data_IF_167824220253
#
_entry.id   IF_167824220253
#
_cell.length_a   1.000
_cell.length_b   1.000
_cell.length_c   1.000
_cell.angle_alpha   90.00
_cell.angle_beta   90.00
_cell.angle_gamma   90.00
#
_symmetry.space_group_name_H-M   'P 1'
#
loop_
_entity.id
_entity.type
_entity.pdbx_description
1 polymer ?
#
# COMPACT_ATOMS: atom_id res chain seq x y z
N UNK A 1 -35.87 -33.72 63.16
CA UNK A 1 -37.11 -32.83 63.35
C UNK A 1 -37.63 -32.05 62.00
N UNK A 2 -38.59 -32.23 61.36
CA UNK A 2 -39.80 -31.34 61.03
C UNK A 2 -39.11 -30.30 60.20
N UNK A 3 -40.14 -30.57 59.12
CA UNK A 3 -41.08 -29.64 58.43
C UNK A 3 -41.14 -27.97 58.18
N UNK A 4 -41.49 -27.80 57.04
CA UNK A 4 -42.00 -28.61 55.96
C UNK A 4 -42.38 -27.80 54.77
N UNK A 5 -42.70 -28.26 53.55
CA UNK A 5 -42.97 -27.92 52.32
C UNK A 5 -44.65 -26.51 52.65
N UNK A 6 -44.42 -25.23 51.59
CA UNK A 6 -45.49 -24.59 51.30
C UNK A 6 -45.09 -24.42 49.80
N UNK A 7 -46.17 -25.00 49.12
CA UNK A 7 -46.87 -25.17 47.97
C UNK A 7 -47.81 -23.34 48.31
N UNK A 8 -47.14 -22.26 47.57
CA UNK A 8 -48.08 -21.61 47.19
C UNK A 8 -48.54 -21.77 45.54
N UNK A 9 -50.02 -22.06 44.87
CA UNK A 9 -50.41 -22.07 43.74
C UNK A 9 -51.50 -20.88 43.54
N UNK A 10 -50.97 -20.14 42.50
CA UNK A 10 -51.60 -18.76 42.73
C UNK A 10 -52.20 -19.20 40.87
N UNK A 11 -52.95 -19.53 40.82
CA UNK A 11 -53.79 -19.44 39.24
C UNK A 11 -54.71 -18.42 39.02
N UNK A 12 -54.63 -17.52 37.87
CA UNK A 12 -54.61 -15.97 37.59
C UNK A 12 -54.88 -15.51 36.22
N UNK A 13 -55.82 -15.78 35.60
CA UNK A 13 -56.48 -14.90 34.69
C UNK A 13 -55.46 -14.71 33.46
N UNK A 14 -55.78 -15.25 31.77
CA UNK A 14 -55.76 -14.61 30.97
C UNK A 14 -56.69 -13.79 30.58
N UNK A 15 -55.78 -12.58 30.19
CA UNK A 15 -56.54 -11.57 29.13
C UNK A 15 -55.54 -11.01 27.96
N UNK A 16 -55.54 -11.50 27.16
CA UNK A 16 -55.83 -11.12 25.72
C UNK A 16 -55.27 -9.57 25.71
N UNK A 17 -53.67 -9.46 25.41
CA UNK A 17 -53.52 -8.15 24.70
C UNK A 17 -52.88 -8.32 23.51
N UNK A 18 -53.94 -7.95 22.66
CA UNK A 18 -53.47 -7.87 21.11
C UNK A 18 -51.95 -6.62 21.14
N UNK A 19 -50.25 -6.56 20.76
CA UNK A 19 -49.78 -5.72 21.01
C UNK A 19 -50.05 -5.33 19.33
N UNK A 20 -50.29 -4.11 19.00
CA UNK A 20 -49.86 -3.86 17.64
C UNK A 20 -48.28 -3.87 17.63
N UNK A 21 -47.93 -4.50 16.82
CA UNK A 21 -46.68 -4.32 15.88
C UNK A 21 -46.46 -3.19 15.59
N UNK A 22 -46.43 -1.99 15.96
CA UNK A 22 -45.79 -0.66 15.46
C UNK A 22 -44.67 -0.80 14.99
N UNK A 23 -44.03 -1.04 13.99
CA UNK A 23 -43.03 -1.31 12.90
C UNK A 23 -42.78 -0.02 13.10
N UNK A 24 -41.97 0.47 13.87
CA UNK A 24 -41.45 1.72 14.23
C UNK A 24 -40.27 1.85 12.42
N UNK A 25 -40.61 2.46 11.94
CA UNK A 25 -39.59 2.74 11.06
C UNK A 25 -38.46 2.69 10.81
N UNK A 26 -37.45 1.87 10.47
CA UNK A 26 -35.92 2.20 9.94
C UNK A 26 -36.37 3.34 8.69
N UNK A 27 -35.55 4.53 9.22
CA UNK A 27 -35.70 5.43 8.49
C UNK A 27 -34.43 5.18 7.92
N UNK A 28 -34.39 4.34 7.06
CA UNK A 28 -32.98 3.82 5.96
C UNK A 28 -32.92 6.07 5.65
N UNK A 29 -32.07 6.38 6.36
CA UNK A 29 -30.93 7.60 6.15
C UNK A 29 -30.93 6.88 4.51
N UNK A 30 -31.36 6.53 2.96
CA UNK A 30 -30.55 6.86 2.28
C UNK A 30 -29.77 8.33 2.38
N UNK A 31 -28.59 8.34 2.64
CA UNK A 31 -27.77 9.16 2.62
C UNK A 31 -27.31 9.08 0.99
N UNK A 32 -28.00 10.12 0.06
CA UNK A 32 -26.80 10.41 -1.34
C UNK A 32 -25.69 10.23 -1.37
N UNK A 33 -25.63 8.99 -1.07
CA UNK A 33 -23.54 8.60 -1.29
C UNK A 33 -23.88 7.95 -2.36
N UNK A 34 -22.90 9.25 -3.61
CA UNK A 34 -22.88 9.46 -4.77
C UNK A 34 -21.92 8.43 -4.59
N UNK A 35 -22.01 7.56 -5.11
CA UNK A 35 -21.03 6.11 -5.49
C UNK A 35 -19.45 6.53 -5.59
N UNK A 36 -18.88 6.94 -4.87
CA UNK A 36 -17.77 7.45 -4.70
C UNK A 36 -17.19 6.77 -6.28
N UNK A 37 -17.03 7.29 -7.18
CA UNK A 37 -16.28 6.25 -8.30
C UNK A 37 -15.19 5.58 -8.10
N UNK A 38 -14.79 4.63 -8.43
CA UNK A 38 -13.53 4.07 -8.01
C UNK A 38 -12.39 4.86 -8.72
N UNK A 39 -11.79 5.41 -7.65
CA UNK A 39 -10.97 6.47 -8.05
C UNK A 39 -9.87 5.81 -8.34
N UNK A 40 -9.56 5.52 -9.38
CA UNK A 40 -8.13 4.93 -10.61
C UNK A 40 -7.01 6.15 -9.89
N UNK A 41 -6.04 5.50 -9.29
CA UNK A 41 -4.61 6.78 -9.31
C UNK A 41 -4.26 6.82 -10.59
N UNK A 42 -4.68 8.22 -10.66
CA UNK A 42 -3.90 9.56 -11.60
C UNK A 42 -2.56 9.92 -11.21
N UNK A 43 -1.88 8.78 -11.74
CA UNK A 43 -0.07 9.92 -11.79
C UNK A 43 0.38 10.46 -12.82
N UNK A 44 0.74 11.02 -12.65
CA UNK A 44 1.50 12.55 -13.15
C UNK A 44 2.84 12.58 -13.53
N UNK A 45 3.65 12.25 -14.69
CA UNK A 45 5.09 12.80 -14.71
C UNK A 45 5.58 13.74 -14.15
N UNK A 46 6.64 13.85 -12.87
CA UNK A 46 6.66 14.81 -12.74
C UNK A 46 8.63 15.54 -12.82
N UNK A 47 9.23 16.45 -12.23
CA UNK A 47 10.36 16.83 -12.95
C UNK A 47 10.94 15.82 -11.43
N UNK A 48 12.22 15.14 -12.49
CA UNK A 48 13.55 14.52 -10.80
C UNK A 48 14.09 15.28 -10.03
N UNK A 49 13.80 15.30 -9.13
CA UNK A 49 14.28 16.59 -8.06
C UNK A 49 15.58 16.45 -7.56
N UNK A 50 15.93 14.99 -7.78
CA UNK A 50 17.63 14.77 -7.41
C UNK A 50 18.72 15.15 -7.98
N UNK A 51 20.06 15.49 -7.32
CA UNK A 51 21.39 15.64 -8.26
C UNK A 51 21.30 14.59 -8.74
N UNK A 52 21.92 14.75 -10.06
CA UNK A 52 22.55 13.11 -10.83
C UNK A 52 23.80 12.39 -10.22
N UNK A 53 23.69 11.59 -10.27
CA UNK A 53 24.88 10.52 -9.27
C UNK A 53 25.51 9.48 -10.52
N UNK A 54 25.97 8.93 -10.40
CA UNK A 54 26.26 8.07 -11.12
C UNK A 54 25.57 6.95 -11.98
N UNK A 55 24.10 6.76 -11.53
CA UNK A 55 23.10 6.16 -12.28
C UNK A 55 22.26 6.99 -13.55
N UNK A 56 22.83 8.47 -13.48
CA UNK A 56 21.65 9.54 -14.31
C UNK A 56 20.65 9.74 -13.33
N UNK A 57 19.62 10.27 -14.25
CA UNK A 57 18.25 10.85 -13.65
C UNK A 57 17.48 9.58 -13.86
N UNK A 58 16.73 9.67 -12.92
CA UNK A 58 15.42 8.79 -13.36
C UNK A 58 14.21 8.85 -13.74
N UNK A 59 13.27 8.45 -13.63
CA UNK A 59 11.39 9.03 -13.73
C UNK A 59 11.05 9.44 -12.83
N UNK A 60 10.11 10.57 -12.29
CA UNK A 60 9.58 11.11 -10.97
C UNK A 60 8.22 10.60 -11.93
N UNK A 61 7.24 10.81 -10.31
CA UNK A 61 5.82 10.47 -10.90
C UNK A 61 5.01 10.96 -9.60
N UNK A 62 4.39 11.48 -9.18
CA UNK A 62 3.11 12.10 -8.80
C UNK A 62 1.98 11.69 -8.96
N UNK A 63 1.98 11.12 -7.83
CA UNK A 63 -0.17 11.07 -7.42
C UNK A 63 -0.37 11.56 -6.30
N UNK A 64 -1.80 12.67 -6.54
CA UNK A 64 -2.34 13.49 -5.70
C UNK A 64 -3.00 13.00 -4.64
N UNK A 65 -3.24 13.48 -3.90
CA UNK A 65 -4.03 12.68 -2.37
C UNK A 65 -5.64 13.00 -3.09
N UNK A 66 -6.08 13.91 -4.02
CA UNK A 66 -7.13 13.67 -4.29
C UNK A 66 -7.54 12.28 -5.59
N UNK A 67 -6.38 11.64 -5.68
CA UNK A 67 -6.63 10.68 -6.88
C UNK A 67 -6.15 9.12 -5.87
N UNK A 68 -4.90 9.57 -5.16
CA UNK A 68 -4.79 8.30 -4.25
C UNK A 68 -5.27 8.31 -2.74
N UNK A 69 -5.80 8.89 -2.27
CA UNK A 69 -6.16 9.25 -1.36
C UNK A 69 -5.35 9.68 -0.16
N UNK A 70 -3.62 9.70 -0.53
CA UNK A 70 -2.81 10.34 -0.15
C UNK A 70 -1.87 10.65 -0.99
N UNK A 71 -0.68 11.91 -0.94
CA UNK A 71 0.10 12.67 -1.52
C UNK A 71 1.21 11.45 -1.94
N UNK A 72 1.54 10.71 -2.75
CA UNK A 72 2.36 9.65 -3.17
C UNK A 72 3.65 10.53 -3.91
N UNK A 73 4.69 10.28 -3.80
CA UNK A 73 5.77 10.38 -5.02
C UNK A 73 6.56 9.20 -4.91
N UNK A 74 6.55 8.73 -6.46
CA UNK A 74 7.25 7.85 -7.09
C UNK A 74 8.81 8.30 -7.99
N UNK A 75 9.79 7.48 -7.50
CA UNK A 75 11.04 7.77 -7.89
C UNK A 75 11.76 6.50 -8.80
N UNK A 76 11.84 6.56 -10.05
CA UNK A 76 12.16 5.00 -10.61
C UNK A 76 13.30 5.81 -11.15
N UNK A 77 14.26 4.04 -11.51
CA UNK A 77 15.96 4.56 -11.89
C UNK A 77 16.12 2.58 -12.40
N UNK A 78 16.96 3.00 -13.44
CA UNK A 78 17.68 1.70 -13.81
C UNK A 78 18.98 1.53 -13.49
N UNK A 79 19.59 0.46 -13.31
CA UNK A 79 21.10 0.10 -12.38
C UNK A 79 21.57 -0.74 -12.80
N UNK A 80 22.21 -0.34 -13.94
CA UNK A 80 22.59 -1.66 -15.48
C UNK A 80 24.03 -2.38 -14.36
N UNK A 81 23.69 -3.72 -14.73
CA UNK A 81 25.18 -4.70 -13.88
C UNK A 81 24.90 -4.16 -12.55
N UNK A 82 24.15 -3.87 -12.08
CA UNK A 82 24.73 -3.76 -10.40
C UNK A 82 23.54 -4.65 -9.22
N UNK A 83 22.55 -5.42 -9.79
CA UNK A 83 22.01 -6.27 -8.95
C UNK A 83 22.79 -8.26 -8.70
N UNK A 84 22.56 -8.84 -8.09
CA UNK A 84 23.40 -10.22 -8.30
C UNK A 84 23.29 -11.01 -9.57
N UNK A 85 24.08 -11.24 -10.79
CA UNK A 85 23.55 -11.93 -11.47
C UNK A 85 22.90 -13.20 -11.39
N UNK A 86 23.03 -13.78 -10.39
CA UNK A 86 22.37 -15.62 -10.18
C UNK A 86 21.21 -15.57 -9.91
N UNK A 87 20.88 -14.76 -8.52
CA UNK A 87 19.91 -14.83 -7.93
C UNK A 87 18.80 -13.77 -8.09
N UNK A 88 19.42 -12.30 -8.59
CA UNK A 88 18.79 -10.90 -8.72
C UNK A 88 18.44 -10.24 -7.32
N UNK A 89 17.18 -9.45 -6.83
CA UNK A 89 16.99 -9.25 -6.24
C UNK A 89 15.58 -9.91 -5.26
N UNK A 90 16.51 -11.08 -4.63
CA UNK A 90 15.75 -12.46 -3.81
C UNK A 90 15.30 -12.03 -2.78
N UNK A 91 15.90 -10.69 -2.02
CA UNK A 91 16.03 -10.95 -0.57
C UNK A 91 16.05 -9.29 -0.08
N UNK A 92 15.91 -8.98 1.08
CA UNK A 92 15.98 -7.63 1.59
C UNK A 92 17.18 -7.15 2.13
N UNK A 93 18.45 -7.78 2.11
CA UNK A 93 19.89 -7.81 1.78
C UNK A 93 20.38 -6.94 0.56
N UNK A 94 20.18 -7.51 -0.77
CA UNK A 94 19.83 -7.32 -1.87
C UNK A 94 19.29 -5.42 -2.30
N UNK A 95 17.79 -6.20 -1.69
CA UNK A 95 16.92 -4.58 -2.06
C UNK A 95 17.72 -3.92 -1.63
N UNK A 96 18.33 -3.70 -0.06
CA UNK A 96 18.95 -2.57 0.61
C UNK A 96 20.04 -2.35 -0.30
N UNK A 97 20.83 -3.16 -0.72
CA UNK A 97 22.06 -2.38 -1.08
C UNK A 97 22.17 -1.46 -2.81
N UNK A 98 20.80 -2.27 -3.10
CA UNK A 98 20.51 -1.29 -4.23
C UNK A 98 19.47 -0.45 -4.65
N UNK A 99 18.61 0.06 -2.99
CA UNK A 99 17.84 0.70 -3.31
C UNK A 99 18.07 2.21 -3.06
N UNK A 100 17.90 3.09 -3.72
CA UNK A 100 17.73 4.64 -3.31
C UNK A 100 17.87 5.05 -2.19
N UNK A 101 18.04 4.34 -1.35
CA UNK A 101 18.14 4.85 0.59
C UNK A 101 17.98 6.00 0.55
N UNK A 102 18.44 6.90 0.22
CA UNK A 102 18.94 8.35 0.29
C UNK A 102 17.88 8.95 0.14
N UNK A 103 16.96 8.73 -0.68
CA UNK A 103 15.60 9.73 -1.03
C UNK A 103 14.52 9.31 0.10
N UNK A 104 14.98 8.65 1.25
CA UNK A 104 14.03 8.42 2.52
C UNK A 104 14.41 9.37 3.44
N UNK A 105 16.18 9.39 3.53
CA UNK A 105 16.62 10.17 4.92
C UNK A 105 17.39 9.17 5.51
N UNK A 106 18.24 9.89 6.55
CA UNK A 106 18.98 8.83 7.29
C UNK A 106 18.09 8.12 8.39
N UNK A 107 17.19 8.61 8.99
CA UNK A 107 16.21 8.52 10.29
C UNK A 107 14.96 7.88 9.75
N UNK A 108 15.55 6.58 9.27
CA UNK A 108 14.24 5.33 8.84
C UNK A 108 14.85 3.97 9.19
N UNK A 109 13.41 3.63 9.52
CA UNK A 109 13.45 1.89 10.37
C UNK A 109 12.51 1.52 9.44
N UNK A 110 12.89 0.16 8.82
CA UNK A 110 12.95 -0.53 7.69
C UNK A 110 11.75 -1.72 8.45
N UNK A 111 10.38 -1.87 7.98
CA UNK A 111 9.76 -3.49 8.28
C UNK A 111 10.71 -4.11 8.74
N UNK A 112 10.15 -5.62 9.39
CA UNK A 112 11.15 -6.65 10.03
C UNK A 112 11.30 -7.61 8.58
N UNK A 113 10.15 -7.21 7.62
CA UNK A 113 10.67 -8.68 6.49
C UNK A 113 9.49 -7.48 5.66
N UNK A 114 10.60 -7.59 4.33
CA UNK A 114 9.93 -7.15 3.04
C UNK A 114 9.35 -8.48 2.16
N UNK A 115 8.66 -8.28 1.06
CA UNK A 115 7.66 -8.98 0.28
C UNK A 115 8.38 -9.04 -0.87
N UNK A 116 8.31 -10.60 -1.66
CA UNK A 116 8.63 -10.84 -3.21
C UNK A 116 7.42 -10.06 -3.73
N UNK A 117 7.44 -9.42 -4.83
CA UNK A 117 6.75 -9.03 -5.90
C UNK A 117 7.37 -9.57 -7.51
N UNK A 118 6.34 -9.04 -8.21
CA UNK A 118 6.18 -8.72 -9.90
C UNK A 118 6.27 -7.65 -10.51
N UNK A 119 6.83 -7.29 -11.29
CA UNK A 119 6.79 -6.20 -12.40
C UNK A 119 6.66 -6.74 -13.49
N UNK A 120 5.62 -6.20 -14.33
CA UNK A 120 6.01 -7.22 -15.70
C UNK A 120 5.99 -8.61 -15.45
N UNK A 121 7.30 -8.74 -15.93
CA UNK A 121 7.69 -10.03 -16.13
C UNK A 121 9.22 -9.95 -15.40
N UNK A 122 9.24 -9.23 -14.54
CA UNK A 122 10.39 -9.12 -13.91
C UNK A 122 10.39 -9.07 -12.48
N UNK A 123 10.89 -10.39 -11.53
CA UNK A 123 10.67 -10.61 -10.30
C UNK A 123 11.74 -9.80 -9.51
N UNK A 124 11.16 -9.19 -7.84
CA UNK A 124 11.76 -8.53 -7.16
C UNK A 124 11.40 -8.50 -5.61
N UNK A 125 11.94 -7.33 -4.86
CA UNK A 125 11.76 -7.36 -3.78
C UNK A 125 10.90 -6.16 -3.07
N UNK A 126 10.13 -5.80 -2.01
CA UNK A 126 9.50 -4.73 -1.37
C UNK A 126 9.76 -4.56 0.25
N UNK A 127 10.04 -3.01 0.59
CA UNK A 127 10.36 -2.81 1.86
C UNK A 127 9.50 -2.17 2.03
N UNK A 128 9.03 -1.20 3.25
CA UNK A 128 8.43 -0.81 3.72
C UNK A 128 9.27 -0.07 4.44
N UNK A 129 9.05 1.15 4.98
CA UNK A 129 10.08 1.81 6.05
C UNK A 129 9.32 3.02 6.47
N UNK A 130 9.57 3.26 7.60
CA UNK A 130 9.02 4.39 8.88
C UNK A 130 9.88 5.73 8.59
N UNK A 131 9.38 6.82 8.52
CA UNK A 131 10.28 7.84 8.86
C UNK A 131 10.63 8.46 10.38
N UNK A 132 11.42 8.75 10.86
CA UNK A 132 11.12 8.95 12.43
C UNK A 132 11.38 10.82 12.32
N UNK A 133 10.42 11.53 12.83
CA UNK A 133 10.25 12.82 12.66
C UNK A 133 9.63 13.17 11.59
N UNK A 134 9.20 12.61 10.86
CA UNK A 134 7.74 12.92 9.50
C UNK A 134 6.34 11.83 9.76
N UNK A 135 5.54 12.02 9.52
CA UNK A 135 4.37 11.65 9.57
C UNK A 135 3.92 11.04 8.03
N UNK A 136 5.03 10.43 7.95
CA UNK A 136 5.24 9.64 6.42
C UNK A 136 5.46 8.24 6.20
N UNK A 137 5.92 7.41 5.42
CA UNK A 137 6.58 6.11 5.68
C UNK A 137 6.96 6.14 4.10
N UNK A 138 7.79 5.01 3.77
CA UNK A 138 8.88 4.85 2.37
C UNK A 138 8.25 3.46 1.87
N UNK A 139 8.62 3.45 0.80
CA UNK A 139 8.64 1.75 -0.08
C UNK A 139 9.70 2.08 -1.34
N UNK A 140 10.35 0.90 -0.51
CA UNK A 140 11.45 0.80 -1.94
C UNK A 140 11.01 -0.24 -2.51
N UNK A 141 10.96 -0.67 -3.41
CA UNK A 141 10.92 -1.66 -4.74
C UNK A 141 11.88 -2.10 -5.44
N UNK A 142 12.61 -3.24 -5.67
CA UNK A 142 14.14 -3.43 -7.00
C UNK A 142 13.58 -4.82 -7.49
N UNK A 143 13.00 -4.74 -8.76
CA UNK A 143 13.14 -5.64 -9.42
C UNK A 143 14.43 -6.12 -10.56
N UNK A 144 14.38 -6.77 -11.26
CA UNK A 144 15.37 -7.17 -12.04
C UNK A 144 15.03 -8.37 -13.06
N UNK A 145 16.11 -7.88 -14.27
CA UNK A 145 15.76 -8.92 -15.71
C UNK A 145 18.05 -9.20 -15.60
N UNK A 146 17.81 -10.65 -15.09
CA UNK A 146 19.39 -11.11 -15.25
C UNK A 146 20.11 -9.87 -13.81
N UNK A 147 21.10 -9.18 -14.53
CA UNK A 147 22.24 -8.26 -13.89
C UNK A 147 21.58 -6.88 -13.36
N UNK A 148 20.75 -6.73 -14.54
CA UNK A 148 19.61 -5.55 -14.46
C UNK A 148 18.60 -5.19 -13.92
N UNK A 149 18.86 -4.01 -12.78
CA UNK A 149 17.94 -4.05 -11.94
C UNK A 149 17.20 -2.88 -12.44
N UNK A 150 15.98 -2.27 -11.92
CA UNK A 150 15.08 -1.14 -11.54
C UNK A 150 14.73 -0.90 -10.16
N UNK A 151 15.35 0.38 -9.50
CA UNK A 151 14.60 0.78 -8.27
C UNK A 151 13.58 1.52 -8.19
N UNK A 152 12.60 1.61 -7.58
CA UNK A 152 11.40 2.44 -6.96
C UNK A 152 11.38 2.84 -5.81
N UNK A 153 11.78 3.87 -5.64
CA UNK A 153 11.26 5.12 -3.86
C UNK A 153 10.08 5.36 -3.99
N UNK A 154 8.82 5.20 -3.08
CA UNK A 154 7.87 5.86 -3.21
C UNK A 154 7.70 6.58 -1.71
N UNK A 155 7.71 7.71 -1.74
CA UNK A 155 7.38 8.96 -0.67
C UNK A 155 5.89 8.94 -0.39
N UNK A 156 5.57 8.78 0.94
CA UNK A 156 4.41 8.63 1.04
C UNK A 156 3.64 9.26 1.90
N UNK A 157 3.02 10.38 2.09
CA UNK A 157 2.83 11.48 3.15
C UNK A 157 1.35 10.59 4.26
N UNK A 158 1.91 9.52 4.80
CA UNK A 158 0.92 8.99 5.19
C UNK A 158 1.86 7.78 6.35
N UNK A 159 1.86 7.54 7.41
CA UNK A 159 2.56 6.60 8.34
C UNK A 159 2.73 5.17 8.03
N UNK A 160 1.32 4.37 7.72
CA UNK A 160 0.51 3.44 7.35
C UNK A 160 1.37 3.22 5.41
N UNK A 161 2.42 3.00 5.07
CA UNK A 161 3.28 2.78 4.03
C UNK A 161 2.70 1.46 3.57
N UNK A 162 2.16 0.46 4.27
CA UNK A 162 1.82 -0.94 4.13
C UNK A 162 0.72 -0.68 3.32
N UNK A 163 -0.22 -0.28 4.07
CA UNK A 163 -1.67 0.39 2.98
C UNK A 163 -1.84 0.50 1.69
N UNK A 164 -0.14 1.31 1.19
CA UNK A 164 0.06 2.40 0.52
C UNK A 164 0.83 1.21 -0.95
N UNK A 165 1.40 0.62 -0.31
CA UNK A 165 2.66 -0.65 -1.24
C UNK A 165 1.80 -1.26 -2.50
N UNK A 166 0.23 -1.84 -2.10
CA UNK A 166 0.04 -2.56 -3.11
C UNK A 166 -0.33 -1.54 -4.92
N UNK A 167 -0.38 0.12 -4.18
CA UNK A 167 -1.30 1.15 -5.09
C UNK A 167 -0.02 0.81 -5.73
N UNK A 168 1.49 1.39 -5.28
CA UNK A 168 2.80 1.28 -5.79
C UNK A 168 3.07 0.59 -7.30
N UNK A 169 2.99 -0.61 -6.48
CA UNK A 169 3.50 -1.92 -6.99
C UNK A 169 2.42 -2.29 -8.36
N UNK A 170 1.10 -1.70 -8.35
CA UNK A 170 -0.13 -1.65 -9.51
C UNK A 170 0.81 -0.53 -10.11
N UNK A 171 1.10 0.47 -10.14
CA UNK A 171 1.54 2.08 -10.85
C UNK A 171 2.85 1.24 -11.79
N UNK A 172 3.73 0.74 -10.88
CA UNK A 172 4.96 0.09 -11.74
C UNK A 172 4.67 -0.99 -12.82
N UNK A 173 3.63 -1.86 -12.40
CA UNK A 173 3.08 -2.44 -13.68
C UNK A 173 2.18 -1.68 -14.56
N UNK A 174 1.60 -0.84 -14.60
CA UNK A 174 1.25 -0.71 -15.75
C UNK A 174 2.05 -0.22 -16.79
N UNK A 175 1.58 -0.28 -18.36
CA UNK A 175 2.11 0.39 -19.14
C UNK A 175 3.03 0.91 -19.97
N UNK A 176 2.85 2.41 -19.09
CA UNK A 176 3.78 3.56 -18.84
C UNK A 176 4.95 3.30 -18.06
N UNK A 177 5.32 2.50 -16.86
CA UNK A 177 6.27 1.88 -16.40
C UNK A 177 7.46 1.35 -16.79
N UNK A 178 6.18 -0.08 -17.52
CA UNK A 178 6.62 -1.41 -17.77
C UNK A 178 7.72 -1.22 -19.08
N UNK A 179 6.78 -0.46 -20.37
CA UNK A 179 7.24 -0.21 -21.62
C UNK A 179 8.64 0.98 -21.51
N UNK A 180 8.64 1.32 -20.14
CA UNK A 180 9.92 2.42 -20.22
C UNK A 180 11.17 1.41 -19.84
N UNK A 181 10.64 0.06 -18.55
CA UNK A 181 11.80 -0.43 -18.14
C UNK A 181 11.79 -1.65 -19.26
N UNK A 182 11.40 -1.85 -19.97
CA UNK A 182 11.85 -2.86 -21.04
C UNK A 182 12.52 -1.98 -22.53
N UNK A 183 12.69 -0.96 -22.60
CA UNK A 183 13.35 -0.19 -23.45
C UNK A 183 14.58 0.32 -22.80
N UNK A 184 14.59 0.98 -21.28
CA UNK A 184 15.57 0.93 -20.91
C UNK A 184 16.32 -0.22 -20.61
N UNK A 185 16.30 -1.11 -20.07
CA UNK A 185 16.77 -2.23 -20.23
C UNK A 185 17.18 -3.10 -21.37
N UNK A 186 16.85 -2.79 -22.65
CA UNK A 186 17.07 -3.47 -23.74
C UNK A 186 16.10 -4.81 -23.98
N UNK A 187 14.87 -4.98 -23.09
CA UNK A 187 13.99 -6.33 -23.13
C UNK A 187 13.31 -6.30 -25.15
#
# INVERSE_FOLDING_TARGET
>A
MRRGLLITIIAGFCLGGSIPFVYDGWRSVAGDGKLATPHHPLWTEAEWPFPIDEWGKGRAFRCAAKDCGVEVNVYIRAKMGFCNCTTGVADDEELERIADLGFIGERRLASPTGIAITVGRMKGRSRVYTTAGFRGSAVTIAFNDRCDAVVATALIAHPDGVAIEPTVIAFLNSETVVHWVEVTLGL
#
